data_IF_297137939322
#
_entry.id   IF_297137939322
#
_cell.length_a   1.000
_cell.length_b   1.000
_cell.length_c   1.000
_cell.angle_alpha   90.00
_cell.angle_beta   90.00
_cell.angle_gamma   90.00
#
_symmetry.space_group_name_H-M   'P 1'
#
loop_
_entity.id
_entity.type
_entity.pdbx_description
1 polymer ?
#
# COMPACT_ATOMS: atom_id res chain seq x y z
N UNK A 1 33.90 8.98 28.33
CA UNK A 1 32.20 10.06 28.69
C UNK A 1 30.45 9.37 28.61
N UNK A 2 29.78 9.19 29.34
CA UNK A 2 28.83 8.69 29.94
C UNK A 2 27.78 9.46 29.83
N UNK A 3 27.20 10.19 28.59
CA UNK A 3 26.62 11.48 28.62
C UNK A 3 25.36 10.52 29.05
N UNK A 4 24.08 11.07 30.02
CA UNK A 4 23.13 10.66 30.10
C UNK A 4 21.96 9.89 28.96
N UNK A 5 21.88 8.60 28.82
CA UNK A 5 20.56 8.07 27.68
C UNK A 5 19.64 7.26 28.88
N UNK A 6 18.94 7.76 29.70
CA UNK A 6 17.92 7.52 31.00
C UNK A 6 16.45 7.70 30.37
N UNK A 7 16.70 9.12 29.41
CA UNK A 7 15.30 9.20 28.55
C UNK A 7 15.35 8.93 27.28
N UNK A 8 16.40 8.12 26.62
CA UNK A 8 16.25 7.70 25.02
C UNK A 8 15.88 6.15 25.21
N UNK A 9 15.29 5.99 23.71
CA UNK A 9 14.68 4.85 23.19
C UNK A 9 15.82 4.21 22.41
N UNK A 10 16.50 2.99 22.56
CA UNK A 10 17.13 2.43 21.15
C UNK A 10 16.29 2.16 20.28
N UNK A 11 16.58 2.84 19.26
CA UNK A 11 16.03 2.38 17.84
C UNK A 11 17.18 1.01 17.06
N UNK A 12 15.86 0.39 16.25
CA UNK A 12 16.63 -1.07 15.59
C UNK A 12 15.93 -1.20 14.11
N UNK A 13 16.50 -1.93 13.42
CA UNK A 13 16.48 -2.53 11.89
C UNK A 13 16.54 -3.94 12.14
N UNK A 14 15.14 -4.11 11.62
CA UNK A 14 15.56 -6.05 11.20
C UNK A 14 16.13 -5.79 9.55
N UNK A 15 17.03 -7.29 9.23
CA UNK A 15 18.01 -6.93 8.49
C UNK A 15 17.92 -8.45 7.87
N UNK A 16 17.14 -8.67 6.70
CA UNK A 16 16.92 -10.05 6.51
C UNK A 16 18.27 -10.78 6.24
N UNK A 17 17.95 -12.35 6.51
CA UNK A 17 19.25 -13.09 5.87
C UNK A 17 18.66 -13.72 4.62
N UNK A 18 19.41 -13.42 3.73
CA UNK A 18 19.42 -13.97 2.24
C UNK A 18 19.06 -15.75 2.26
N UNK A 19 17.79 -16.25 1.64
CA UNK A 19 17.70 -17.70 1.58
C UNK A 19 17.08 -17.91 2.66
N UNK A 20 16.83 -17.29 3.93
CA UNK A 20 16.59 -17.88 4.95
C UNK A 20 14.94 -17.11 6.19
N UNK A 21 14.41 -17.93 6.42
CA UNK A 21 13.12 -17.16 7.04
C UNK A 21 13.93 -16.32 8.81
N UNK A 22 14.86 -15.86 8.28
CA UNK A 22 15.42 -14.84 9.96
C UNK A 22 15.77 -13.93 9.36
N UNK A 23 15.94 -13.17 10.64
CA UNK A 23 16.47 -11.22 10.40
C UNK A 23 17.37 -11.32 11.51
N UNK A 24 18.27 -10.32 11.16
CA UNK A 24 19.33 -10.09 12.22
C UNK A 24 18.89 -8.74 12.79
N UNK A 25 18.69 -8.46 14.19
CA UNK A 25 18.62 -7.21 14.22
C UNK A 25 19.11 -6.39 14.76
N UNK A 26 19.48 -5.05 13.84
CA UNK A 26 20.75 -4.06 14.55
C UNK A 26 20.50 -3.09 14.82
N UNK A 27 20.80 -2.85 16.21
CA UNK A 27 21.13 -1.57 16.65
C UNK A 27 21.50 -0.07 15.69
N UNK A 28 20.72 0.97 15.58
CA UNK A 28 20.93 1.88 14.58
C UNK A 28 21.48 3.07 15.47
N UNK A 29 20.74 3.22 16.66
CA UNK A 29 21.09 4.49 17.59
C UNK A 29 19.98 4.64 18.62
N UNK A 30 20.11 5.67 18.89
CA UNK A 30 19.18 5.79 20.42
C UNK A 30 18.29 7.69 19.82
N UNK A 31 17.06 7.04 19.76
CA UNK A 31 16.30 8.29 20.08
C UNK A 31 15.40 8.95 21.00
N UNK A 32 15.64 10.38 21.52
CA UNK A 32 15.10 10.72 23.12
C UNK A 32 13.35 11.12 22.23
N UNK A 33 12.76 11.40 23.48
CA UNK A 33 11.38 11.66 23.25
C UNK A 33 10.80 12.65 22.52
N UNK A 34 11.41 13.64 22.36
CA UNK A 34 10.86 15.09 21.58
C UNK A 34 11.61 14.68 20.14
N UNK A 35 12.20 13.93 19.44
CA UNK A 35 12.68 13.49 18.86
C UNK A 35 11.37 12.27 17.51
N UNK A 36 10.98 13.06 16.56
CA UNK A 36 10.60 12.16 15.69
C UNK A 36 11.34 10.90 14.73
N UNK A 37 10.88 9.79 14.86
CA UNK A 37 11.81 8.30 14.63
C UNK A 37 11.47 8.67 13.27
N UNK A 38 12.73 8.82 12.08
CA UNK A 38 12.18 8.89 10.80
C UNK A 38 12.19 7.73 10.24
N UNK A 39 12.06 7.11 9.05
CA UNK A 39 12.26 6.13 8.24
C UNK A 39 13.63 6.69 7.44
N UNK A 40 14.01 5.81 6.80
CA UNK A 40 15.16 5.79 5.70
C UNK A 40 14.39 5.75 4.47
N UNK A 41 14.22 6.83 3.37
CA UNK A 41 14.19 6.63 2.37
C UNK A 41 15.20 6.22 1.52
N UNK A 42 14.27 4.93 0.32
CA UNK A 42 14.63 4.05 -0.48
C UNK A 42 15.11 4.78 -1.51
N UNK A 43 16.19 4.23 -2.24
CA UNK A 43 16.69 4.78 -4.08
C UNK A 43 15.92 3.90 -4.36
N UNK A 44 14.41 4.59 -5.32
CA UNK A 44 13.72 4.12 -6.86
C UNK A 44 13.83 5.15 -8.14
N UNK A 45 13.85 4.27 -9.08
CA UNK A 45 14.54 4.96 -10.18
C UNK A 45 13.22 5.77 -10.12
N UNK A 46 13.49 7.09 -10.31
CA UNK A 46 12.71 8.57 -10.76
C UNK A 46 13.02 9.16 -12.25
N UNK A 47 12.40 9.19 -12.89
CA UNK A 47 12.70 10.03 -14.41
C UNK A 47 12.90 11.24 -14.17
N UNK A 48 13.87 11.76 -14.87
CA UNK A 48 14.71 13.26 -14.48
C UNK A 48 13.07 14.14 -14.28
N UNK A 49 12.70 14.16 -14.90
CA UNK A 49 11.16 15.03 -15.36
C UNK A 49 10.52 15.32 -14.18
N UNK A 50 10.37 14.06 -13.59
CA UNK A 50 9.04 14.03 -11.82
C UNK A 50 10.77 14.25 -10.85
N UNK A 51 11.63 14.15 -10.71
CA UNK A 51 12.36 14.48 -9.91
C UNK A 51 12.52 16.01 -9.66
N UNK A 52 12.77 16.40 -10.88
CA UNK A 52 12.47 18.28 -10.64
C UNK A 52 11.00 18.33 -9.88
N UNK A 53 10.28 18.01 -10.59
CA UNK A 53 8.57 18.43 -9.54
C UNK A 53 8.39 18.11 -8.39
N UNK A 54 8.99 16.72 -7.80
CA UNK A 54 8.44 16.25 -6.71
C UNK A 54 9.74 15.17 -5.89
N UNK A 55 10.86 15.63 -6.15
CA UNK A 55 12.21 15.03 -5.74
C UNK A 55 12.16 13.47 -6.15
N UNK A 56 13.74 13.21 -5.73
CA UNK A 56 14.40 12.39 -6.25
C UNK A 56 13.55 11.05 -5.09
N UNK A 57 13.73 9.89 -5.52
CA UNK A 57 13.19 8.74 -4.51
C UNK A 57 11.96 8.59 -4.94
N UNK A 58 10.66 9.10 -5.68
CA UNK A 58 9.48 9.12 -5.83
C UNK A 58 9.17 8.17 -7.43
N UNK A 59 7.80 7.44 -7.00
CA UNK A 59 7.45 6.89 -8.44
C UNK A 59 6.18 7.48 -8.68
N UNK A 60 5.98 8.23 -9.72
CA UNK A 60 5.06 8.62 -9.91
C UNK A 60 4.16 7.44 -10.59
N UNK A 61 2.95 7.15 -10.07
CA UNK A 61 1.79 6.58 -10.75
C UNK A 61 1.18 7.07 -11.40
N UNK A 62 0.39 7.85 -11.73
CA UNK A 62 -0.45 8.74 -12.23
C UNK A 62 -1.45 9.86 -11.79
N UNK A 63 -2.55 10.21 -12.64
CA UNK A 63 -3.27 11.30 -11.94
C UNK A 63 -4.73 10.72 -12.21
N UNK A 64 -5.36 11.18 -11.02
CA UNK A 64 -6.16 10.00 -10.50
C UNK A 64 -7.47 11.24 -10.20
N UNK A 65 -8.41 11.57 -10.72
CA UNK A 65 -9.68 12.97 -10.74
C UNK A 65 -8.75 13.53 -10.02
N UNK A 66 -7.96 14.07 -10.76
CA UNK A 66 -6.98 15.27 -10.67
C UNK A 66 -6.40 15.40 -9.31
N UNK A 67 -6.30 14.30 -9.20
CA UNK A 67 -4.77 14.41 -7.88
C UNK A 67 -3.48 12.93 -8.46
N UNK A 68 -2.30 13.79 -8.10
CA UNK A 68 -1.38 13.01 -8.73
C UNK A 68 -1.01 12.39 -7.33
N UNK A 69 -0.90 11.11 -7.88
CA UNK A 69 -0.65 9.76 -7.17
C UNK A 69 1.27 9.71 -7.27
N UNK A 70 1.76 9.56 -5.83
CA UNK A 70 3.18 8.69 -5.76
C UNK A 70 3.17 7.73 -4.81
N UNK A 71 4.18 7.05 -5.56
CA UNK A 71 4.78 5.69 -4.43
C UNK A 71 5.93 5.93 -3.84
N UNK A 72 6.94 5.50 -2.91
CA UNK A 72 8.03 5.97 -1.95
C UNK A 72 8.26 4.88 -1.24
N UNK A 73 9.01 4.08 -1.23
CA UNK A 73 9.55 3.26 -0.65
C UNK A 73 10.32 3.31 0.75
N UNK A 74 10.45 3.15 2.17
CA UNK A 74 11.16 3.19 2.86
C UNK A 74 11.62 1.87 3.73
N UNK A 75 12.75 1.92 4.55
CA UNK A 75 13.20 1.51 4.96
C UNK A 75 13.09 1.63 6.47
N UNK A 76 12.39 0.68 7.34
CA UNK A 76 11.57 1.01 8.70
C UNK A 76 12.45 1.27 9.54
N UNK A 77 12.55 2.06 10.26
CA UNK A 77 13.44 2.07 11.60
C UNK A 77 11.96 1.93 13.23
N UNK A 78 12.49 1.37 14.22
CA UNK A 78 11.77 0.26 15.02
C UNK A 78 11.85 0.57 16.62
N UNK A 79 11.20 1.27 17.21
CA UNK A 79 11.70 1.81 18.74
C UNK A 79 11.70 0.38 19.58
N UNK A 80 12.73 0.30 20.13
CA UNK A 80 13.06 -1.19 21.10
C UNK A 80 11.63 -1.77 21.99
N UNK A 81 10.41 -0.49 22.25
CA UNK A 81 8.90 -1.01 22.74
C UNK A 81 8.06 -2.04 21.84
N UNK A 82 8.01 -1.38 20.59
CA UNK A 82 7.58 -1.58 19.76
C UNK A 82 8.08 -3.12 19.52
N UNK A 83 9.04 -3.32 19.42
CA UNK A 83 9.99 -4.49 19.08
C UNK A 83 9.66 -5.79 19.83
N UNK A 84 9.63 -5.69 21.29
CA UNK A 84 9.02 -6.59 22.75
C UNK A 84 7.45 -6.43 22.05
N UNK A 85 6.93 -5.46 22.15
CA UNK A 85 5.29 -5.61 22.28
C UNK A 85 4.23 -5.93 20.62
N UNK A 86 5.43 -5.87 19.50
CA UNK A 86 4.57 -6.42 18.21
C UNK A 86 4.92 -7.63 17.99
N UNK A 87 3.95 -8.65 17.45
CA UNK A 87 4.69 -10.08 16.77
C UNK A 87 5.30 -9.73 15.64
N UNK A 88 4.24 -8.52 14.62
CA UNK A 88 4.86 -8.29 13.11
C UNK A 88 5.69 -7.02 13.63
N UNK A 89 6.59 -7.50 12.59
CA UNK A 89 7.67 -5.82 12.78
C UNK A 89 7.68 -5.38 11.41
N UNK A 90 7.50 -4.05 10.98
CA UNK A 90 7.67 -3.52 9.21
C UNK A 90 9.04 -3.61 9.08
N UNK A 91 9.74 -4.09 8.00
CA UNK A 91 11.32 -4.25 7.51
C UNK A 91 11.21 -2.89 6.53
N UNK A 92 10.42 -3.15 5.29
CA UNK A 92 10.37 -1.85 4.31
C UNK A 92 8.85 -1.76 4.15
N UNK A 93 8.50 -0.36 3.68
CA UNK A 93 7.14 0.03 3.81
C UNK A 93 7.17 0.82 2.11
N UNK A 94 6.08 0.72 1.40
CA UNK A 94 6.19 1.10 0.16
C UNK A 94 4.43 2.27 0.15
N UNK A 95 4.87 3.44 0.51
CA UNK A 95 3.65 4.45 0.80
C UNK A 95 3.08 5.21 -0.54
N UNK A 96 1.78 4.79 -0.66
CA UNK A 96 1.15 5.80 -2.13
C UNK A 96 0.69 7.13 -1.24
N UNK A 97 1.11 7.80 -1.62
CA UNK A 97 0.74 9.59 -1.56
C UNK A 97 -0.35 10.09 -2.22
N UNK A 98 -1.27 11.05 -2.03
CA UNK A 98 -1.48 11.71 -3.50
C UNK A 98 -1.49 13.29 -2.61
N UNK A 99 -1.78 14.27 -3.94
CA UNK A 99 -1.63 15.40 -3.99
C UNK A 99 -2.18 16.14 -5.03
N UNK A 100 -2.88 17.48 -4.61
CA UNK A 100 -3.96 18.23 -5.63
C UNK A 100 -4.00 19.74 -4.48
N UNK A 101 -3.18 20.50 -5.25
CA UNK A 101 -3.19 21.91 -5.00
C UNK A 101 -2.36 22.04 -3.72
N UNK A 102 -3.30 22.18 -2.25
CA UNK A 102 -2.95 22.69 -1.17
C UNK A 102 -3.48 21.26 -0.61
N UNK A 103 -4.04 19.97 -0.82
CA UNK A 103 -4.41 18.72 -0.25
C UNK A 103 -3.45 17.95 -0.85
N UNK A 104 -2.91 17.51 0.56
CA UNK A 104 -2.01 16.01 0.43
C UNK A 104 -2.25 14.84 1.58
N UNK A 105 -2.20 13.84 1.19
CA UNK A 105 -2.25 12.71 2.27
C UNK A 105 -1.80 11.46 1.97
N UNK A 106 -1.85 10.55 3.02
CA UNK A 106 -1.54 9.15 2.44
C UNK A 106 -2.94 8.27 2.06
N UNK A 107 -3.07 7.78 1.24
CA UNK A 107 -3.78 6.33 0.68
C UNK A 107 -3.87 5.39 1.55
N UNK A 108 -3.13 4.68 1.41
CA UNK A 108 -2.59 3.25 2.05
C UNK A 108 -1.17 3.23 1.95
N UNK A 109 -0.42 2.59 2.85
CA UNK A 109 1.01 1.79 2.75
C UNK A 109 0.96 0.07 2.36
N UNK A 110 1.71 -0.50 1.72
CA UNK A 110 2.30 -1.79 1.71
C UNK A 110 3.44 -2.22 2.68
N UNK A 111 3.02 -2.93 3.46
CA UNK A 111 4.16 -2.92 4.94
C UNK A 111 4.95 -4.75 4.27
N UNK A 112 6.27 -4.53 3.94
CA UNK A 112 6.80 -5.67 3.93
C UNK A 112 7.32 -6.00 5.61
N UNK A 113 6.88 -6.92 5.98
CA UNK A 113 7.01 -7.23 7.66
C UNK A 113 7.51 -8.82 7.73
N UNK A 114 8.45 -8.69 9.25
CA UNK A 114 8.89 -9.99 9.60
C UNK A 114 7.62 -10.02 10.45
N UNK A 115 6.98 -11.39 10.60
CA UNK A 115 6.11 -11.76 11.74
C UNK A 115 7.31 -12.69 12.64
N UNK A 116 7.64 -12.43 13.90
CA UNK A 116 8.44 -13.55 15.10
C UNK A 116 7.50 -14.89 15.14
N UNK A 117 8.35 -15.95 15.10
CA UNK A 117 8.12 -17.35 15.63
C UNK A 117 7.41 -17.20 16.81
N UNK A 118 6.44 -17.59 17.45
CA UNK A 118 6.11 -17.82 18.63
C UNK A 118 7.40 -18.71 19.71
N UNK A 119 8.88 -19.23 19.69
CA UNK A 119 10.20 -19.17 20.45
C UNK A 119 10.77 -18.17 20.22
N UNK A 120 10.87 -16.89 19.14
CA UNK A 120 11.12 -16.35 19.10
C UNK A 120 10.75 -15.30 20.04
N UNK A 121 9.84 -15.09 20.26
CA UNK A 121 8.85 -14.03 21.01
C UNK A 121 9.41 -14.50 22.79
N UNK A 122 9.03 -15.88 22.79
CA UNK A 122 9.43 -16.08 24.74
C UNK A 122 10.92 -15.88 24.78
N UNK A 123 11.29 -15.81 23.71
CA UNK A 123 12.87 -15.68 24.09
C UNK A 123 13.43 -14.10 24.46
N UNK A 124 12.91 -13.37 23.96
CA UNK A 124 12.70 -12.00 23.73
C UNK A 124 12.02 -11.34 24.36
N UNK A 125 12.24 -10.44 25.54
CA UNK A 125 11.27 -9.95 26.72
C UNK A 125 11.71 -9.01 26.92
N UNK A 126 13.21 -8.89 26.69
CA UNK A 126 13.66 -7.29 26.56
C UNK A 126 14.40 -6.60 25.54
N UNK A 127 14.11 -4.94 25.46
CA UNK A 127 14.75 -4.62 24.23
C UNK A 127 16.29 -4.70 23.77
N UNK A 128 17.62 -4.85 24.90
CA UNK A 128 18.69 -5.42 25.48
C UNK A 128 18.63 -6.68 24.49
N UNK A 129 17.75 -7.49 25.12
CA UNK A 129 18.48 -8.83 24.46
C UNK A 129 18.16 -8.77 22.80
N UNK A 130 17.50 -7.98 22.14
CA UNK A 130 17.25 -7.62 20.95
C UNK A 130 18.55 -7.45 20.31
N UNK A 131 19.50 -6.94 20.45
CA UNK A 131 20.39 -6.05 20.31
C UNK A 131 21.37 -7.43 19.45
N UNK A 132 21.83 -7.15 18.22
CA UNK A 132 22.19 -8.62 17.07
C UNK A 132 21.94 -9.71 17.09
N UNK A 133 20.40 -9.74 17.73
CA UNK A 133 19.99 -11.21 17.88
C UNK A 133 19.51 -11.44 16.71
N UNK A 134 19.83 -12.73 15.94
CA UNK A 134 18.79 -13.75 15.10
C UNK A 134 17.82 -14.25 15.38
N UNK A 135 16.73 -13.92 14.88
CA UNK A 135 15.46 -14.04 15.24
C UNK A 135 14.41 -14.60 13.77
N UNK A 136 13.73 -15.57 13.87
CA UNK A 136 13.18 -16.26 13.16
C UNK A 136 11.60 -15.94 13.20
N UNK A 137 11.26 -16.63 11.60
CA UNK A 137 9.83 -16.27 11.83
C UNK A 137 9.47 -15.96 10.10
N UNK A 138 8.06 -15.73 9.90
CA UNK A 138 8.10 -15.60 8.43
C UNK A 138 7.91 -14.04 7.92
N UNK A 139 7.88 -14.08 6.16
CA UNK A 139 7.82 -12.89 5.46
C UNK A 139 6.55 -12.53 5.22
N UNK A 140 5.84 -11.38 5.27
CA UNK A 140 4.39 -11.50 4.93
C UNK A 140 4.47 -9.45 3.92
N UNK A 141 2.99 -9.23 3.06
CA UNK A 141 3.32 -7.93 2.72
C UNK A 141 1.62 -7.84 3.38
N UNK A 142 1.33 -6.63 4.04
CA UNK A 142 0.29 -6.21 4.66
C UNK A 142 0.02 -4.86 4.38
N UNK A 143 -1.07 -4.67 3.98
CA UNK A 143 -1.91 -3.49 3.63
C UNK A 143 -2.37 -2.37 5.15
N UNK A 144 -1.66 -1.55 5.05
CA UNK A 144 -2.23 -0.29 5.96
C UNK A 144 -3.31 0.54 5.19
N UNK A 145 -4.04 0.72 5.23
CA UNK A 145 -5.20 1.37 4.62
C UNK A 145 -6.97 1.76 5.40
N UNK A 146 -7.58 2.94 5.57
CA UNK A 146 -8.24 3.47 5.90
C UNK A 146 -9.65 2.87 6.09
N UNK A 147 -10.17 2.21 7.14
CA UNK A 147 -11.42 1.78 7.54
C UNK A 147 -12.52 1.81 6.91
N UNK A 148 -12.69 2.75 6.51
CA UNK A 148 -13.67 2.90 5.55
C UNK A 148 -13.82 2.61 4.16
N UNK A 149 -12.30 2.45 3.79
CA UNK A 149 -12.08 0.98 2.35
C UNK A 149 -12.62 -0.35 3.04
N UNK A 150 -11.74 -0.94 3.67
CA UNK A 150 -11.93 -2.03 4.52
C UNK A 150 -13.59 -2.64 4.39
N UNK A 151 -14.08 -1.33 4.85
CA UNK A 151 -15.51 -2.02 5.48
C UNK A 151 -16.57 -1.99 3.95
N UNK A 152 -15.82 -1.24 2.45
CA UNK A 152 -16.74 -1.28 1.35
C UNK A 152 -16.15 -2.09 0.99
N UNK A 153 -15.13 -3.11 1.01
CA UNK A 153 -14.41 -4.19 0.34
C UNK A 153 -14.92 -4.78 -0.54
N UNK A 154 -16.03 -5.52 -0.11
CA UNK A 154 -16.70 -6.78 -0.63
C UNK A 154 -17.85 -5.36 -1.99
N UNK A 155 -18.52 -4.73 -1.79
CA UNK A 155 -19.08 -4.28 -2.53
C UNK A 155 -17.93 -3.21 -4.20
N UNK A 156 -17.06 -2.91 -3.16
CA UNK A 156 -15.96 -3.07 -4.19
C UNK A 156 -14.98 -3.82 -5.48
N UNK A 157 -15.06 -5.08 -4.68
CA UNK A 157 -15.25 -6.43 -5.67
C UNK A 157 -16.06 -6.89 -6.39
N UNK A 158 -17.59 -6.69 -5.96
CA UNK A 158 -18.86 -6.62 -6.57
C UNK A 158 -18.93 -5.89 -7.45
N UNK A 159 -18.94 -4.16 -7.59
CA UNK A 159 -18.64 -3.49 -8.36
C UNK A 159 -17.76 -4.01 -9.65
N UNK A 160 -16.60 -4.05 -9.47
CA UNK A 160 -15.52 -4.27 -10.46
C UNK A 160 -16.10 -5.40 -11.28
N UNK A 161 -16.07 -6.42 -10.97
CA UNK A 161 -16.68 -7.66 -11.54
C UNK A 161 -18.01 -7.59 -12.20
N UNK A 162 -18.62 -6.48 -12.06
CA UNK A 162 -19.97 -6.36 -12.82
C UNK A 162 -19.47 -5.34 -13.81
N UNK A 163 -18.94 -4.23 -13.79
CA UNK A 163 -18.21 -3.02 -14.47
C UNK A 163 -17.41 -4.29 -15.73
N UNK A 164 -16.76 -5.23 -15.46
CA UNK A 164 -15.81 -5.84 -16.51
C UNK A 164 -16.68 -6.84 -17.22
N UNK A 165 -17.57 -7.15 -16.43
CA UNK A 165 -18.77 -8.32 -17.16
C UNK A 165 -19.67 -6.88 -18.44
N UNK A 166 -20.15 -6.24 -17.69
CA UNK A 166 -20.35 -5.12 -19.16
C UNK A 166 -19.71 -5.07 -19.82
N UNK A 167 -18.43 -4.38 -19.22
CA UNK A 167 -17.15 -4.26 -20.80
C UNK A 167 -16.89 -5.66 -21.71
N UNK A 168 -16.73 -6.91 -21.27
CA UNK A 168 -16.96 -7.56 -22.89
C UNK A 168 -17.98 -7.88 -23.21
N UNK A 169 -19.32 -7.69 -22.29
CA UNK A 169 -20.57 -8.01 -23.33
C UNK A 169 -20.56 -7.00 -23.63
N UNK A 170 -20.43 -5.87 -23.97
CA UNK A 170 -20.26 -4.66 -24.90
C UNK A 170 -19.16 -5.18 -26.34
N UNK A 171 -18.22 -5.87 -25.91
CA UNK A 171 -17.37 -5.99 -26.94
C UNK A 171 -17.59 -7.47 -27.36
N UNK A 172 -18.07 -8.41 -27.04
CA UNK A 172 -18.91 -9.52 -28.10
C UNK A 172 -19.67 -8.80 -28.45
N UNK A 173 -20.80 -7.80 -28.78
CA UNK A 173 -21.60 -7.67 -28.65
C UNK A 173 -21.60 -7.05 -30.13
N UNK A 174 -20.18 -5.91 -30.23
CA UNK A 174 -19.77 -5.28 -31.04
C UNK A 174 -19.19 -5.99 -32.19
N UNK A 175 -19.21 -7.55 -31.49
CA UNK A 175 -18.37 -8.44 -32.48
C UNK A 175 -19.88 -9.16 -33.21
N UNK A 176 -20.93 -9.04 -33.10
CA UNK A 176 -22.28 -9.64 -33.22
C UNK A 176 -22.61 -11.02 -32.84
N UNK A 177 -21.83 -11.07 -31.45
CA UNK A 177 -22.14 -11.99 -30.34
C UNK A 177 -23.28 -11.63 -29.14
N UNK A 178 -23.98 -12.83 -28.83
CA UNK A 178 -24.17 -12.20 -27.18
C UNK A 178 -23.77 -13.45 -26.60
N UNK A 179 -24.03 -13.24 -24.76
CA UNK A 179 -23.52 -14.28 -23.95
C UNK A 179 -24.25 -15.84 -24.21
N UNK A 180 -24.94 -15.81 -24.96
CA UNK A 180 -25.33 -17.25 -25.35
C UNK A 180 -24.65 -18.26 -26.06
N UNK A 181 -24.06 -16.86 -27.05
CA UNK A 181 -23.86 -17.73 -28.47
C UNK A 181 -22.20 -17.80 -27.84
N UNK A 182 -21.54 -17.96 -26.66
CA UNK A 182 -20.16 -18.23 -26.66
C UNK A 182 -19.84 -19.17 -26.15
N UNK A 183 -18.63 -20.09 -26.69
CA UNK A 183 -18.50 -21.25 -26.83
C UNK A 183 -18.05 -21.52 -24.92
N UNK A 184 -17.97 -22.55 -24.64
CA UNK A 184 -17.67 -22.62 -23.22
C UNK A 184 -15.94 -22.48 -23.21
N UNK A 185 -14.96 -22.37 -24.01
CA UNK A 185 -13.65 -22.16 -23.39
C UNK A 185 -14.08 -20.19 -23.91
N UNK A 186 -14.80 -19.28 -24.05
CA UNK A 186 -14.52 -18.31 -24.06
C UNK A 186 -15.26 -17.87 -22.82
N UNK A 187 -16.00 -18.66 -22.08
CA UNK A 187 -16.49 -18.25 -21.27
C UNK A 187 -15.62 -18.84 -20.12
N UNK A 188 -14.27 -19.67 -20.05
CA UNK A 188 -13.57 -20.32 -18.94
C UNK A 188 -12.65 -19.39 -19.50
N UNK A 189 -12.52 -18.60 -20.40
CA UNK A 189 -10.87 -17.50 -20.56
C UNK A 189 -11.78 -16.02 -20.17
N UNK A 190 -13.29 -15.46 -19.97
CA UNK A 190 -13.86 -14.54 -19.18
C UNK A 190 -13.68 -14.58 -17.88
N UNK A 191 -14.09 -15.69 -17.19
CA UNK A 191 -14.00 -15.76 -16.00
C UNK A 191 -12.92 -15.69 -15.13
N UNK A 192 -11.56 -16.46 -16.18
CA UNK A 192 -10.16 -16.41 -15.51
C UNK A 192 -10.04 -14.92 -15.79
N UNK A 193 -10.45 -14.10 -16.60
CA UNK A 193 -9.93 -12.49 -16.39
C UNK A 193 -10.54 -11.85 -15.32
N UNK A 194 -11.91 -12.65 -14.90
CA UNK A 194 -12.51 -11.56 -14.04
C UNK A 194 -11.80 -12.21 -12.74
N UNK A 195 -11.50 -13.47 -12.23
CA UNK A 195 -11.12 -14.19 -11.42
C UNK A 195 -9.65 -13.38 -11.02
N UNK A 196 -8.80 -13.29 -12.26
CA UNK A 196 -7.68 -12.76 -12.17
C UNK A 196 -7.54 -11.06 -11.21
N UNK A 197 -8.79 -10.59 -11.56
CA UNK A 197 -8.53 -8.85 -11.04
C UNK A 197 -8.92 -9.02 -9.93
N UNK A 198 -9.70 -9.60 -9.44
CA UNK A 198 -10.63 -9.79 -8.09
C UNK A 198 -9.72 -10.84 -6.98
N UNK A 199 -8.46 -11.66 -7.29
CA UNK A 199 -7.48 -12.34 -6.78
C UNK A 199 -6.63 -11.28 -6.66
N UNK A 200 -6.28 -10.24 -7.36
CA UNK A 200 -4.74 -9.42 -7.36
C UNK A 200 -5.32 -8.43 -6.09
N UNK A 201 -6.68 -8.17 -6.15
CA UNK A 201 -7.16 -7.32 -4.58
C UNK A 201 -7.61 -7.61 -3.34
N UNK A 202 -7.74 -8.81 -3.17
CA UNK A 202 -7.89 -10.09 -2.37
C UNK A 202 -6.72 -10.61 -1.94
N UNK A 203 -5.40 -10.51 -2.66
CA UNK A 203 -4.34 -10.41 -2.27
C UNK A 203 -3.60 -9.24 -1.37
N UNK A 204 -4.04 -7.99 -2.00
CA UNK A 204 -3.59 -7.00 -1.97
C UNK A 204 -4.01 -6.73 -0.27
N UNK A 205 -5.36 -6.96 0.13
CA UNK A 205 -6.05 -6.91 1.15
C UNK A 205 -5.78 -7.94 2.43
N UNK A 206 -6.34 -9.05 1.73
CA UNK A 206 -6.04 -10.20 3.04
C UNK A 206 -4.00 -10.17 3.06
N UNK A 207 -2.98 -10.08 1.98
CA UNK A 207 -1.44 -9.86 2.13
C UNK A 207 -0.72 -11.11 1.74
N UNK A 208 0.19 -11.01 1.08
CA UNK A 208 1.38 -12.05 0.63
C UNK A 208 2.06 -11.95 1.45
N UNK A 209 1.79 -13.83 1.39
CA UNK A 209 3.16 -15.08 2.24
C UNK A 209 4.00 -14.67 1.47
N UNK A 210 4.99 -14.41 1.51
CA UNK A 210 6.36 -14.73 1.21
C UNK A 210 7.32 -15.72 1.36
N UNK A 211 7.59 -16.53 0.43
CA UNK A 211 8.07 -17.98 0.95
C UNK A 211 9.46 -17.80 1.33
N UNK A 212 10.02 -17.18 0.28
CA UNK A 212 12.03 -16.90 1.08
C UNK A 212 12.61 -15.63 0.56
N UNK A 213 12.68 -14.89 1.85
CA UNK A 213 13.84 -13.11 1.56
C UNK A 213 14.84 -13.75 0.10
N UNK A 214 15.00 -12.90 -0.91
CA UNK A 214 16.38 -13.01 -1.23
C UNK A 214 17.28 -12.07 -0.66
N UNK A 215 16.89 -11.00 -1.42
CA UNK A 215 17.89 -9.77 -1.33
C UNK A 215 16.98 -8.59 -0.94
N UNK A 216 17.53 -7.36 -0.47
CA UNK A 216 16.69 -6.19 -0.71
C UNK A 216 16.39 -5.77 -2.13
N UNK A 217 16.90 -5.73 -3.15
CA UNK A 217 16.53 -5.19 -4.51
C UNK A 217 15.25 -6.09 -4.87
N UNK A 218 15.50 -7.48 -4.52
CA UNK A 218 14.11 -8.34 -4.97
C UNK A 218 12.89 -7.70 -4.48
N UNK A 219 13.05 -7.19 -3.03
CA UNK A 219 11.67 -6.67 -2.33
C UNK A 219 11.32 -5.78 -2.72
N UNK A 220 11.97 -4.95 -3.49
CA UNK A 220 11.66 -3.27 -4.59
C UNK A 220 11.27 -3.92 -5.67
N UNK A 221 11.89 -4.88 -6.36
CA UNK A 221 11.12 -5.38 -7.63
C UNK A 221 10.33 -6.17 -7.79
N UNK A 222 10.62 -7.76 -7.00
CA UNK A 222 9.38 -8.66 -6.97
C UNK A 222 7.94 -8.70 -6.72
N UNK A 223 8.07 -7.76 -5.50
CA UNK A 223 6.50 -7.62 -4.82
C UNK A 223 6.36 -5.83 -4.93
N UNK A 224 7.33 -4.75 -4.57
CA UNK A 224 6.93 -2.91 -4.84
C UNK A 224 6.79 -3.18 -5.65
N UNK A 225 7.74 -3.23 -7.05
CA UNK A 225 7.66 -2.62 -8.50
C UNK A 225 6.48 -3.21 -9.06
N UNK A 226 6.18 -5.01 -8.62
CA UNK A 226 4.91 -5.42 -9.60
C UNK A 226 3.55 -4.99 -9.34
N UNK A 227 3.04 -4.37 -8.23
CA UNK A 227 2.38 -3.75 -7.95
C UNK A 227 2.51 -2.13 -7.77
N UNK A 228 2.95 -1.52 -8.09
CA UNK A 228 2.78 -0.13 -7.90
C UNK A 228 2.84 0.28 -9.65
N UNK A 229 3.77 -0.66 -10.71
CA UNK A 229 3.20 -0.69 -11.83
C UNK A 229 1.66 -1.49 -12.51
N UNK A 230 1.31 -1.88 -11.57
CA UNK A 230 0.50 -2.37 -12.46
C UNK A 230 -0.50 -2.19 -12.67
N UNK A 231 -0.87 -2.53 -13.91
CA UNK A 231 -2.57 -1.60 -14.78
C UNK A 231 -3.74 -2.18 -13.82
N UNK A 232 -3.71 -3.32 -12.79
CA UNK A 232 -5.05 -3.52 -11.90
C UNK A 232 -5.12 -2.20 -10.49
N UNK A 233 -4.02 -1.53 -10.31
CA UNK A 233 -3.97 -0.89 -9.53
C UNK A 233 -4.85 0.63 -9.61
N UNK A 234 -5.33 0.51 -11.03
CA UNK A 234 -5.48 2.16 -11.15
C UNK A 234 -7.17 2.40 -10.39
N UNK A 235 -7.95 1.51 -10.48
CA UNK A 235 -9.04 0.60 -9.89
C UNK A 235 -8.87 0.81 -8.67
N UNK A 236 -8.10 0.16 -8.13
CA UNK A 236 -7.80 0.37 -6.93
C UNK A 236 -7.49 1.78 -5.87
N UNK A 237 -6.86 2.28 -6.84
CA UNK A 237 -6.33 3.09 -6.24
C UNK A 237 -7.35 4.71 -6.44
N UNK A 238 -7.99 4.96 -7.42
CA UNK A 238 -9.92 5.07 -7.73
C UNK A 238 -10.01 5.42 -6.35
N UNK A 239 -10.95 3.92 -6.18
CA UNK A 239 -11.25 3.45 -4.60
C UNK A 239 -11.19 3.78 -3.62
N UNK A 240 -9.61 3.64 -3.17
CA UNK A 240 -9.16 4.09 -2.19
C UNK A 240 -9.11 5.63 -1.67
N UNK A 241 -9.11 6.28 -2.82
CA UNK A 241 -8.93 7.71 -3.01
C UNK A 241 -11.06 8.35 -2.61
N UNK A 242 -11.51 7.75 -2.93
CA UNK A 242 -12.74 8.33 -2.29
C UNK A 242 -13.13 7.60 -1.42
N UNK A 243 -12.67 6.56 -0.54
CA UNK A 243 -12.92 6.07 0.66
C UNK A 243 -12.15 6.87 1.75
N UNK A 244 -10.59 7.73 1.04
CA UNK A 244 -9.85 8.85 1.69
C UNK A 244 -10.84 10.26 1.97
N UNK A 245 -11.31 10.61 0.71
CA UNK A 245 -12.04 11.56 0.62
C UNK A 245 -13.37 11.59 1.93
N UNK A 246 -14.13 10.51 1.79
CA UNK A 246 -14.96 10.26 2.62
C UNK A 246 -14.63 10.31 4.27
N UNK A 247 -13.42 10.12 4.56
CA UNK A 247 -12.78 9.86 5.75
C UNK A 247 -12.18 10.97 6.18
N UNK A 248 -12.16 12.11 5.55
CA UNK A 248 -11.29 13.37 5.59
C UNK A 248 -12.46 14.08 5.73
N UNK A 249 -13.86 14.12 5.04
CA UNK A 249 -14.65 15.03 5.71
C UNK A 249 -15.75 14.93 6.53
N UNK A 250 -15.17 13.72 7.36
CA UNK A 250 -15.66 13.03 8.80
C UNK A 250 -14.52 13.52 9.79
N UNK A 251 -13.45 13.72 9.23
CA UNK A 251 -12.65 14.48 10.25
C UNK A 251 -12.89 16.05 10.39
N UNK A 252 -13.29 16.22 9.38
CA UNK A 252 -13.35 18.31 9.27
C UNK A 252 -14.77 18.50 9.46
N UNK A 253 -15.46 17.46 10.20
CA UNK A 253 -16.91 17.93 10.47
C UNK A 253 -17.92 18.85 8.96
N UNK A 254 -17.17 18.34 7.65
CA UNK A 254 -17.68 19.26 6.99
C UNK A 254 -19.11 18.82 6.66
N UNK A 255 -19.97 19.64 6.73
CA UNK A 255 -21.38 18.66 5.85
C UNK A 255 -21.88 18.66 4.55
N UNK A 256 -22.24 17.78 4.16
CA UNK A 256 -22.91 17.04 2.47
C UNK A 256 -23.26 18.55 1.52
N UNK A 257 -23.67 18.90 2.57
CA UNK A 257 -24.29 20.30 1.37
C UNK A 257 -22.92 21.00 0.60
N UNK A 258 -21.76 21.13 0.79
CA UNK A 258 -20.82 21.87 -0.16
C UNK A 258 -20.24 21.03 -1.22
N UNK A 259 -20.78 19.72 -1.17
CA UNK A 259 -20.15 18.94 -2.63
C UNK A 259 -21.33 18.11 -3.38
N UNK A 260 -22.53 18.75 -2.51
CA UNK A 260 -23.20 18.39 -3.47
C UNK A 260 -23.77 19.96 -4.49
N UNK A 261 -22.95 20.77 -3.89
CA UNK A 261 -23.05 22.07 -4.81
C UNK A 261 -21.87 21.77 -5.70
N UNK A 262 -20.61 21.23 -5.53
CA UNK A 262 -19.82 21.39 -6.56
C UNK A 262 -20.08 19.93 -7.40
N UNK A 263 -20.42 19.23 -7.21
CA UNK A 263 -21.01 18.08 -8.45
C UNK A 263 -22.11 18.22 -8.36
N UNK A 264 -22.97 19.10 -8.48
CA UNK A 264 -24.09 19.90 -8.98
C UNK A 264 -23.78 21.10 -10.29
N UNK A 265 -23.10 21.61 -10.16
CA UNK A 265 -22.35 22.86 -10.96
C UNK A 265 -21.57 22.19 -11.89
N UNK A 266 -20.70 21.00 -11.19
CA UNK A 266 -19.97 19.93 -12.55
C UNK A 266 -20.73 19.08 -13.38
N UNK A 267 -22.12 18.43 -12.98
CA UNK A 267 -22.90 18.74 -14.08
C UNK A 267 -23.44 19.24 -14.46
N UNK A 268 -23.78 20.33 -14.11
CA UNK A 268 -24.77 21.35 -14.92
C UNK A 268 -23.41 21.93 -16.26
N UNK A 269 -21.96 21.75 -15.47
CA UNK A 269 -20.86 22.33 -16.68
C UNK A 269 -20.61 21.34 -17.91
N UNK A 270 -21.26 20.31 -17.41
CA UNK A 270 -20.81 18.86 -18.09
C UNK A 270 -22.22 18.89 -19.49
N UNK A 271 -23.20 19.54 -18.74
CA UNK A 271 -24.39 19.44 -19.43
C UNK A 271 -24.69 20.16 -20.59
N UNK A 272 -23.73 21.77 -20.08
CA UNK A 272 -23.73 22.95 -21.40
C UNK A 272 -22.98 22.63 -22.09
N UNK A 273 -22.15 21.96 -22.12
CA UNK A 273 -20.99 21.33 -23.22
C UNK A 273 -21.55 20.96 -24.37
N UNK A 274 -22.89 20.30 -24.21
CA UNK A 274 -23.05 19.30 -25.04
C UNK A 274 -24.69 19.83 -25.66
N UNK A 275 -24.84 21.09 -25.89
CA UNK A 275 -25.41 22.58 -26.21
C UNK A 275 -24.59 23.28 -26.83
#
# INVERSE_FOLDING_TARGET
MTKKYKDCFPVFRLKPINKKNECVIKHVGYVDKSQKLLDELMEIETPERMSDLYGKNVFYVGNINEYDIFARVYKCNIIGNYLVDNAKIPIYCLEFDYVKQIVRGKLFSLNFIFEFSEECKKTFTKASQYKNATAYGSFKIEIDIDKEFIDSFDTFLKNTREKQLKKYVAEIMLKGKTLETLTGEELVALETELDKKENFYKELVNGITIGIFSNEKSVIKNYFENIYKSPLLTEFLTETLYAREKSRRKQMNATDTYYESALKHKKLYEQNKLT
#
